data_IF_104564469436
#
_entry.id   IF_104564469436
#
_cell.length_a   1.000
_cell.length_b   1.000
_cell.length_c   1.000
_cell.angle_alpha   90.00
_cell.angle_beta   90.00
_cell.angle_gamma   90.00
#
_symmetry.space_group_name_H-M   'P 1'
#
loop_
_entity.id
_entity.type
_entity.pdbx_description
1 polymer ?
#
# COMPACT_ATOMS: atom_id res chain seq x y z
N UNK A 1 -13.67 33.89 23.05
CA UNK A 1 -13.23 32.03 22.92
C UNK A 1 -13.56 31.32 21.80
N UNK A 2 -11.88 31.32 21.17
CA UNK A 2 -11.79 30.12 20.15
C UNK A 2 -11.96 28.96 20.55
N UNK A 3 -12.40 27.60 20.59
CA UNK A 3 -12.34 26.32 20.85
C UNK A 3 -11.10 25.89 20.24
N UNK A 4 -10.00 25.59 20.81
CA UNK A 4 -9.21 25.11 19.73
C UNK A 4 -9.24 23.83 19.85
N UNK A 5 -9.48 23.60 18.56
CA UNK A 5 -9.22 22.19 17.69
C UNK A 5 -8.24 21.24 18.19
N UNK A 6 -8.27 20.25 18.87
CA UNK A 6 -7.61 19.22 19.54
C UNK A 6 -7.12 17.98 18.26
N UNK A 7 -6.22 18.19 17.42
CA UNK A 7 -5.28 17.65 16.50
C UNK A 7 -4.85 16.28 17.74
N UNK A 8 -6.03 15.72 17.89
CA UNK A 8 -5.71 14.29 18.51
C UNK A 8 -5.17 13.32 17.38
N UNK A 9 -3.80 13.43 17.44
CA UNK A 9 -3.22 12.20 16.49
C UNK A 9 -3.75 11.04 17.72
N UNK A 10 -4.71 10.43 17.24
CA UNK A 10 -4.80 8.77 17.81
C UNK A 10 -3.68 7.94 17.32
N UNK A 11 -2.78 7.98 18.13
CA UNK A 11 -1.55 7.12 18.07
C UNK A 11 -1.97 5.51 17.48
N UNK A 12 -1.29 5.15 16.65
CA UNK A 12 -1.46 3.76 15.91
C UNK A 12 -0.65 3.18 16.77
N UNK A 13 -1.79 1.77 16.94
CA UNK A 13 -1.71 0.93 17.90
C UNK A 13 -0.59 -0.27 17.46
N UNK A 14 0.30 -0.21 18.00
CA UNK A 14 1.71 -1.09 17.27
C UNK A 14 1.99 -2.64 18.02
N UNK A 15 1.91 -3.53 17.49
CA UNK A 15 2.35 -4.97 17.90
C UNK A 15 3.52 -5.35 17.78
N UNK A 16 4.77 -5.94 18.46
CA UNK A 16 5.09 -7.12 18.32
C UNK A 16 4.81 -8.57 18.34
N UNK A 17 4.83 -9.27 17.09
CA UNK A 17 4.13 -10.92 17.31
C UNK A 17 4.99 -11.95 16.51
N UNK A 18 5.16 -12.94 17.25
CA UNK A 18 6.34 -14.21 16.66
C UNK A 18 4.83 -14.79 15.75
N UNK A 19 4.47 -14.27 14.53
CA UNK A 19 3.50 -15.14 14.04
C UNK A 19 3.65 -16.48 13.06
N UNK A 20 2.76 -17.55 13.10
CA UNK A 20 2.67 -18.75 12.44
C UNK A 20 2.66 -18.57 11.07
N UNK A 21 3.38 -19.08 10.36
CA UNK A 21 3.44 -19.12 8.85
C UNK A 21 2.24 -20.03 8.46
N UNK A 22 1.49 -19.44 7.76
CA UNK A 22 0.14 -20.69 7.41
C UNK A 22 0.16 -21.37 6.05
N UNK A 23 0.79 -19.93 4.55
CA UNK A 23 1.42 -20.30 4.32
C UNK A 23 2.57 -19.71 3.04
N UNK A 24 3.17 -19.76 2.11
CA UNK A 24 3.99 -19.19 1.06
C UNK A 24 3.86 -19.89 0.04
N UNK A 25 3.38 -19.17 -1.29
CA UNK A 25 3.27 -19.31 -2.13
C UNK A 25 3.87 -18.37 -3.37
N UNK A 26 4.81 -19.14 -4.06
CA UNK A 26 5.44 -18.13 -5.60
C UNK A 26 4.27 -18.25 -6.12
N UNK A 27 3.42 -16.61 -6.50
CA UNK A 27 2.70 -16.45 -7.39
C UNK A 27 3.29 -16.16 -8.88
N UNK A 28 4.59 -15.36 -8.97
CA UNK A 28 5.16 -14.75 -9.97
C UNK A 28 6.04 -15.31 -9.70
N UNK A 29 7.09 -14.88 -11.04
CA UNK A 29 8.85 -15.05 -11.17
C UNK A 29 9.10 -13.96 -9.93
N UNK A 30 9.78 -14.67 -8.50
CA UNK A 30 10.27 -13.59 -7.68
C UNK A 30 9.22 -13.09 -6.62
N UNK A 31 7.89 -13.88 -6.70
CA UNK A 31 6.97 -13.09 -6.03
C UNK A 31 6.50 -14.32 -5.13
N UNK A 32 6.16 -13.96 -3.99
CA UNK A 32 5.60 -14.42 -2.82
C UNK A 32 4.65 -14.10 -1.95
N UNK A 33 3.91 -15.31 -1.91
CA UNK A 33 1.94 -14.65 -1.31
C UNK A 33 1.98 -15.47 -0.11
N UNK A 34 2.87 -15.07 1.00
CA UNK A 34 3.04 -15.05 2.47
C UNK A 34 1.53 -15.22 3.39
N UNK A 35 0.72 -15.96 3.47
CA UNK A 35 -0.12 -15.65 4.79
C UNK A 35 0.58 -16.18 6.31
N UNK A 36 0.51 -15.44 6.77
CA UNK A 36 0.86 -15.87 8.40
C UNK A 36 -0.58 -15.26 9.52
N UNK A 37 -0.36 -16.23 10.41
CA UNK A 37 -1.45 -16.47 11.41
C UNK A 37 -0.77 -15.18 12.49
N UNK A 38 -1.83 -13.77 13.06
CA UNK A 38 -1.15 -13.33 13.71
C UNK A 38 -2.82 -12.80 14.96
N UNK A 39 -2.71 -11.87 15.86
CA UNK A 39 -3.32 -12.14 16.79
C UNK A 39 -4.19 -10.57 16.73
N UNK A 40 -3.27 -9.30 17.33
CA UNK A 40 -3.85 -8.37 17.01
C UNK A 40 -3.02 -7.06 15.97
N UNK A 41 -1.89 -7.83 15.05
CA UNK A 41 -1.73 -7.32 14.17
C UNK A 41 -2.46 -7.38 12.64
N UNK A 42 -3.42 -8.41 12.41
CA UNK A 42 -4.65 -8.16 11.53
C UNK A 42 -5.43 -7.69 11.95
N UNK A 43 -6.19 -7.75 13.45
CA UNK A 43 -7.49 -7.06 13.62
C UNK A 43 -7.31 -5.50 13.66
N UNK A 44 -5.27 -4.85 14.25
CA UNK A 44 -5.83 -3.34 13.88
C UNK A 44 -4.99 -3.12 12.19
N UNK A 45 -5.22 -3.82 11.44
CA UNK A 45 -4.26 -3.58 10.22
C UNK A 45 -5.37 -2.63 9.46
N UNK A 46 -5.59 -1.51 9.03
CA UNK A 46 -6.05 -0.99 7.86
C UNK A 46 -5.13 -0.70 6.85
N UNK A 47 -6.00 -0.48 5.01
CA UNK A 47 -5.46 -0.32 4.40
C UNK A 47 -4.40 1.11 3.79
N UNK A 48 -3.31 0.40 3.35
CA UNK A 48 -2.35 1.37 2.47
C UNK A 48 -1.29 1.01 3.86
N UNK A 49 -1.44 0.54 5.42
CA UNK A 49 0.17 0.01 6.37
C UNK A 49 0.86 -1.11 5.58
N UNK A 50 1.66 -1.13 6.47
CA UNK A 50 2.75 -2.23 6.58
C UNK A 50 3.21 -2.85 8.08
N UNK A 51 3.96 -3.89 7.53
CA UNK A 51 4.55 -3.89 8.67
C UNK A 51 6.25 -4.32 8.63
N UNK A 52 6.54 -4.49 9.59
CA UNK A 52 8.53 -4.64 9.50
C UNK A 52 8.75 -6.39 9.86
N UNK A 53 9.40 -6.94 8.97
CA UNK A 53 9.55 -8.06 9.14
C UNK A 53 10.52 -8.84 9.34
N UNK A 54 11.14 -9.32 10.16
CA UNK A 54 12.64 -9.82 10.69
C UNK A 54 12.75 -10.84 10.11
N UNK A 55 14.28 -10.85 10.04
CA UNK A 55 15.14 -12.30 9.44
C UNK A 55 15.30 -12.67 10.82
N UNK A 56 15.05 -14.43 10.65
CA UNK A 56 15.59 -14.92 11.75
C UNK A 56 17.22 -15.50 11.66
N UNK A 57 18.02 -14.82 10.49
CA UNK A 57 19.25 -14.52 10.60
C UNK A 57 19.51 -13.45 11.76
N UNK A 58 20.72 -13.35 12.40
CA UNK A 58 20.48 -12.44 13.30
C UNK A 58 21.70 -11.56 12.76
N UNK A 59 22.05 -11.97 12.08
CA UNK A 59 23.72 -11.10 11.50
C UNK A 59 22.73 -10.20 10.42
N UNK A 60 21.41 -9.98 10.19
CA UNK A 60 20.31 -8.82 9.44
C UNK A 60 19.86 -8.26 10.69
N UNK A 61 20.54 -6.74 11.38
CA UNK A 61 19.83 -6.32 11.86
C UNK A 61 18.55 -5.71 11.47
N UNK A 62 18.44 -5.20 10.35
CA UNK A 62 17.44 -4.56 9.75
C UNK A 62 16.17 -5.25 9.10
N UNK A 63 14.96 -4.68 9.73
CA UNK A 63 13.84 -5.57 9.26
C UNK A 63 13.17 -5.10 7.84
N UNK A 64 12.52 -5.51 7.21
CA UNK A 64 11.67 -5.84 5.88
C UNK A 64 10.59 -5.03 5.61
N UNK A 65 10.06 -3.68 5.63
CA UNK A 65 8.99 -3.21 5.36
C UNK A 65 8.36 -3.98 4.07
N UNK A 66 7.08 -4.87 4.37
CA UNK A 66 6.38 -5.06 3.73
C UNK A 66 4.48 -4.67 4.06
N UNK A 67 4.04 -3.94 2.57
CA UNK A 67 2.95 -3.87 2.85
C UNK A 67 1.84 -4.82 3.14
N UNK A 68 0.85 -4.61 3.54
CA UNK A 68 -0.26 -5.34 4.09
C UNK A 68 -1.16 -5.40 2.73
N UNK A 69 -1.35 -6.81 1.94
CA UNK A 69 -1.85 -7.00 0.71
C UNK A 69 -3.57 -7.62 1.36
N UNK A 70 -3.47 -8.20 2.44
CA UNK A 70 -5.35 -8.18 2.87
C UNK A 70 -4.85 -8.31 4.60
N UNK A 71 -5.61 -8.11 5.65
CA UNK A 71 -5.96 -8.77 6.95
C UNK A 71 -7.48 -9.24 6.96
N UNK A 72 -7.32 -10.27 7.69
CA UNK A 72 -8.70 -10.68 8.45
C UNK A 72 -8.69 -10.52 9.51
N UNK A 73 -9.38 -9.81 10.72
CA UNK A 73 -10.16 -9.75 12.26
C UNK A 73 -10.06 -10.80 12.30
N UNK A 74 -11.35 -11.54 12.18
CA UNK A 74 -12.13 -12.76 12.42
C UNK A 74 -10.60 -14.16 12.45
N UNK A 75 -10.36 -14.29 11.65
CA UNK A 75 -9.31 -15.37 11.23
C UNK A 75 -8.17 -14.74 11.67
N UNK A 76 -7.40 -13.69 12.12
CA UNK A 76 -6.62 -13.54 12.44
C UNK A 76 -5.07 -13.56 11.48
N UNK A 77 -5.82 -13.90 10.13
CA UNK A 77 -5.33 -13.77 8.59
C UNK A 77 -4.33 -12.81 8.38
N UNK A 78 -3.24 -12.60 8.07
CA UNK A 78 -2.47 -11.33 7.53
C UNK A 78 -1.65 -12.15 6.55
N UNK A 79 -1.93 -11.63 5.31
CA UNK A 79 -1.30 -11.57 3.87
C UNK A 79 -0.46 -10.88 3.09
N UNK A 80 0.50 -11.01 3.11
CA UNK A 80 2.27 -10.22 2.67
C UNK A 80 2.19 -10.62 1.41
N UNK A 81 2.56 -10.38 0.27
CA UNK A 81 3.04 -9.97 -1.27
C UNK A 81 4.22 -9.29 -1.18
N UNK A 82 5.23 -9.87 -1.47
CA UNK A 82 6.11 -9.34 -1.64
C UNK A 82 7.53 -10.07 -2.85
N UNK A 83 8.29 -9.39 -3.17
CA UNK A 83 9.36 -9.03 -3.98
C UNK A 83 10.63 -9.52 -3.75
N UNK A 84 11.31 -11.04 -3.95
CA UNK A 84 12.77 -10.86 -3.81
C UNK A 84 13.46 -10.04 -4.23
N UNK A 85 14.05 -9.14 -3.46
CA UNK A 85 14.87 -8.27 -4.20
C UNK A 85 16.05 -8.00 -3.23
N UNK A 86 16.34 -9.00 -2.22
CA UNK A 86 17.88 -9.18 -1.98
C UNK A 86 17.74 -10.90 -0.55
N UNK A 87 19.08 -10.60 0.02
CA UNK A 87 18.78 -11.44 1.23
C UNK A 87 18.11 -11.77 2.34
N UNK A 88 17.27 -10.60 2.87
CA UNK A 88 15.99 -10.62 3.65
C UNK A 88 14.77 -11.41 2.83
N UNK A 89 14.28 -10.94 1.86
CA UNK A 89 13.45 -11.49 1.23
C UNK A 89 13.18 -12.93 0.36
N UNK A 90 14.74 -13.19 0.04
CA UNK A 90 15.56 -14.46 -0.23
C UNK A 90 15.34 -15.26 0.95
N UNK A 91 14.98 -14.76 2.30
CA UNK A 91 14.77 -16.22 3.66
C UNK A 91 13.62 -16.15 3.68
N UNK A 92 12.59 -14.98 3.61
CA UNK A 92 11.08 -14.88 3.12
C UNK A 92 10.84 -16.17 2.96
N UNK A 93 11.35 -16.30 0.71
CA UNK A 93 10.77 -17.04 -0.15
C UNK A 93 10.98 -18.33 0.53
N UNK A 94 11.73 -18.86 1.56
CA UNK A 94 12.01 -20.37 1.97
C UNK A 94 10.98 -20.72 2.97
N UNK A 95 10.53 -19.92 3.99
CA UNK A 95 9.49 -20.00 4.93
C UNK A 95 8.66 -20.68 4.23
N UNK A 96 7.62 -21.83 5.36
CA UNK A 96 7.22 -22.60 5.32
C UNK A 96 5.98 -22.88 6.41
N UNK A 97 4.97 -23.37 6.15
CA UNK A 97 3.65 -23.73 6.75
C UNK A 97 4.37 -24.17 8.49
N UNK A 98 4.12 -23.92 9.42
CA UNK A 98 4.53 -23.75 10.65
C UNK A 98 5.67 -23.53 10.93
N UNK A 99 6.35 -22.55 10.03
CA UNK A 99 7.53 -21.87 10.36
C UNK A 99 7.26 -20.30 11.00
N UNK A 100 7.99 -19.55 11.88
CA UNK A 100 7.39 -18.26 12.58
C UNK A 100 8.51 -17.44 12.40
N UNK A 101 7.95 -16.06 12.07
CA UNK A 101 8.85 -15.01 11.72
C UNK A 101 8.30 -13.98 12.71
N UNK A 102 9.12 -12.95 13.49
CA UNK A 102 9.09 -11.79 13.83
C UNK A 102 8.63 -10.89 13.77
N UNK A 103 7.07 -10.31 13.81
CA UNK A 103 7.04 -9.05 13.24
C UNK A 103 6.36 -7.84 14.25
N UNK A 104 6.59 -6.38 13.37
CA UNK A 104 6.06 -5.42 14.52
C UNK A 104 4.92 -4.74 13.23
N UNK A 105 4.00 -4.54 13.64
CA UNK A 105 2.98 -3.71 12.96
C UNK A 105 1.71 -3.62 13.74
N UNK A 106 0.62 -3.08 12.99
CA UNK A 106 0.74 -2.46 11.56
C UNK A 106 1.37 -1.30 11.85
N UNK A 107 2.14 -0.64 10.87
CA UNK A 107 2.93 0.70 10.49
C UNK A 107 2.65 1.38 9.86
N UNK A 108 2.77 2.79 9.74
CA UNK A 108 2.51 4.00 9.34
C UNK A 108 1.03 4.27 8.92
N UNK A 109 0.56 5.58 8.53
CA UNK A 109 -0.41 5.77 8.33
C UNK A 109 -1.33 5.04 7.09
N UNK A 110 -2.65 4.39 7.37
CA UNK A 110 -3.26 3.86 5.93
C UNK A 110 -3.97 5.07 5.19
N UNK A 111 -5.04 4.66 3.93
CA UNK A 111 -5.80 5.96 3.28
C UNK A 111 -6.54 6.26 4.30
N UNK A 112 -6.84 7.63 4.08
CA UNK A 112 -7.25 8.37 5.16
C UNK A 112 -8.96 8.06 5.21
N UNK A 113 -9.42 8.61 6.20
CA UNK A 113 -11.37 8.01 6.41
C UNK A 113 -11.64 8.62 5.26
N UNK A 114 -11.88 9.76 5.04
CA UNK A 114 -12.31 10.54 3.90
C UNK A 114 -11.93 10.11 2.54
N UNK A 115 -11.50 9.25 2.32
CA UNK A 115 -10.89 7.87 1.42
C UNK A 115 -11.78 6.96 1.57
N UNK A 116 -11.66 6.13 2.53
CA UNK A 116 -12.32 5.19 2.79
C UNK A 116 -14.03 4.81 2.77
N UNK A 117 -14.61 6.43 3.09
CA UNK A 117 -16.16 6.55 3.07
C UNK A 117 -16.27 7.70 2.82
N UNK A 118 -17.78 7.23 2.39
CA UNK A 118 -18.25 8.80 1.79
C UNK A 118 -18.43 9.13 0.05
N UNK A 119 -17.54 7.91 -0.21
CA UNK A 119 -17.41 7.73 -2.07
C UNK A 119 -18.46 7.18 -2.63
N UNK A 120 -19.65 6.78 -2.06
CA UNK A 120 -20.94 6.26 -2.51
C UNK A 120 -21.22 7.29 -3.85
N UNK A 121 -21.08 6.91 -5.34
CA UNK A 121 -21.39 7.25 -6.35
C UNK A 121 -20.60 7.66 -7.19
N UNK A 122 -19.16 8.13 -6.83
CA UNK A 122 -18.12 8.21 -7.33
C UNK A 122 -17.04 6.88 -7.76
N UNK A 123 -16.15 7.25 -9.19
CA UNK A 123 -15.44 6.13 -9.45
C UNK A 123 -14.14 6.74 -8.63
N UNK A 124 -13.48 6.02 -8.43
CA UNK A 124 -12.48 5.59 -7.39
C UNK A 124 -11.15 4.62 -8.60
N UNK A 125 -10.34 5.19 -8.76
CA UNK A 125 -8.97 4.69 -9.31
C UNK A 125 -7.83 3.83 -8.57
N UNK A 126 -7.60 2.28 -8.47
CA UNK A 126 -6.79 1.57 -7.73
C UNK A 126 -5.76 1.39 -8.38
N UNK A 127 -4.46 2.12 -8.55
CA UNK A 127 -3.10 2.41 -9.47
C UNK A 127 -2.38 1.55 -9.12
N UNK A 128 -2.24 0.27 -9.54
CA UNK A 128 -1.09 -0.47 -8.97
C UNK A 128 0.12 -0.54 -9.73
N UNK A 129 1.23 0.01 -9.40
CA UNK A 129 2.84 -0.71 -10.69
C UNK A 129 3.16 -1.78 -10.17
N UNK A 130 3.53 -3.04 -10.65
CA UNK A 130 4.65 -3.90 -10.30
C UNK A 130 4.40 -4.21 -8.27
N UNK A 131 5.41 -4.64 -7.47
CA UNK A 131 5.31 -4.70 -6.21
C UNK A 131 4.42 -3.73 -5.14
N UNK A 132 3.96 -2.36 -6.20
CA UNK A 132 2.58 -1.57 -5.52
C UNK A 132 1.18 -1.87 -5.55
N UNK A 133 0.77 -3.29 -6.47
CA UNK A 133 -0.23 -3.70 -6.29
C UNK A 133 -0.83 -4.04 -5.20
N UNK A 134 -0.46 -5.24 -4.68
CA UNK A 134 -0.76 -5.66 -3.10
C UNK A 134 -1.60 -5.00 -2.23
N UNK A 135 -0.96 -3.84 -1.56
CA UNK A 135 -1.73 -2.98 -0.79
C UNK A 135 -3.16 -2.43 -1.79
N UNK A 136 -3.15 -2.31 -2.94
CA UNK A 136 -4.77 -2.07 -3.57
C UNK A 136 -5.43 -3.27 -3.42
N UNK A 137 -5.37 -4.61 -2.77
CA UNK A 137 -6.46 -5.21 -2.86
C UNK A 137 -6.48 -5.47 -1.59
N UNK A 138 -6.25 -4.83 -0.94
CA UNK A 138 -7.05 -4.56 0.72
C UNK A 138 -7.82 -3.56 0.73
N UNK A 139 -7.37 -2.41 0.06
CA UNK A 139 -7.94 -1.06 0.01
C UNK A 139 -9.34 -1.39 -0.64
N UNK A 140 -9.41 -2.43 -2.18
CA UNK A 140 -10.15 -2.60 -2.71
C UNK A 140 -11.09 -3.59 -2.00
N UNK A 141 -11.16 -4.32 -1.45
CA UNK A 141 -12.10 -5.26 -0.43
C UNK A 141 -12.52 -4.02 0.25
N UNK A 142 -11.91 -3.24 0.99
CA UNK A 142 -12.60 -2.09 1.74
C UNK A 142 -13.67 -1.29 1.28
N UNK A 143 -13.21 -0.57 0.22
CA UNK A 143 -14.02 -0.05 -0.47
C UNK A 143 -15.15 -0.35 -1.38
N UNK A 144 -15.11 -1.54 -1.83
CA UNK A 144 -16.53 -2.93 -2.37
C UNK A 144 -17.47 -2.84 -1.23
N UNK A 145 -16.72 -2.88 0.03
CA UNK A 145 -17.95 -3.00 1.11
C UNK A 145 -18.77 -2.16 1.84
N UNK A 146 -18.10 -1.19 0.85
CA UNK A 146 -19.38 0.28 0.67
C UNK A 146 -19.88 1.27 2.02
N UNK A 147 -20.39 1.65 2.21
CA UNK A 147 -21.11 2.87 3.29
C UNK A 147 -22.12 2.10 3.78
N UNK A 148 -22.60 1.33 4.74
CA UNK A 148 -24.27 0.68 4.53
C UNK A 148 -25.34 1.71 4.11
N UNK A 149 -25.22 2.60 4.64
CA UNK A 149 -26.18 3.85 4.03
C UNK A 149 -25.91 4.55 2.56
N UNK A 150 -25.27 4.09 1.95
CA UNK A 150 -24.91 4.91 0.85
C UNK A 150 -24.02 4.79 -0.46
N UNK A 151 -24.04 2.98 -0.07
CA UNK A 151 -23.71 2.29 -1.15
C UNK A 151 -22.20 2.37 -1.51
N UNK A 152 -21.48 1.16 -2.77
CA UNK A 152 -20.31 1.39 -2.93
C UNK A 152 -19.89 2.38 -3.93
N UNK A 153 -18.43 2.58 -4.26
CA UNK A 153 -17.99 3.67 -5.11
C UNK A 153 -18.17 2.40 -6.35
N UNK A 154 -18.33 3.23 -7.52
CA UNK A 154 -17.18 2.16 -8.63
C UNK A 154 -16.21 1.94 -8.92
N UNK A 155 -15.22 1.29 -8.62
CA UNK A 155 -14.16 0.63 -8.43
C UNK A 155 -13.19 0.25 -9.73
N UNK A 156 -12.26 0.94 -10.33
CA UNK A 156 -11.57 0.92 -11.25
C UNK A 156 -9.95 0.66 -11.27
N UNK A 157 -10.04 -0.93 -11.51
CA UNK A 157 -8.23 -1.28 -10.79
C UNK A 157 -7.35 -0.97 -12.14
N UNK A 158 -6.09 -0.28 -12.13
CA UNK A 158 -5.44 0.06 -13.49
C UNK A 158 -3.65 -0.62 -12.84
N UNK A 159 -3.52 -1.67 -13.29
CA UNK A 159 -2.60 -2.56 -13.21
C UNK A 159 -1.61 -2.52 -14.13
N UNK A 160 -0.29 -1.83 -13.75
CA UNK A 160 0.59 -1.99 -14.08
C UNK A 160 1.86 -2.79 -14.61
N UNK A 161 2.19 -3.55 -15.27
CA UNK A 161 3.26 -4.82 -15.05
C UNK A 161 4.48 -4.67 -15.98
N UNK A 162 5.05 -5.70 -15.79
CA UNK A 162 6.39 -5.02 -16.42
C UNK A 162 6.43 -6.24 -18.24
N UNK A 163 5.78 -7.70 -17.61
CA UNK A 163 5.64 -8.65 -18.25
C UNK A 163 4.75 -9.64 -17.64
N UNK A 164 4.91 -9.96 -16.35
CA UNK A 164 4.53 -11.40 -15.95
C UNK A 164 3.37 -10.69 -14.77
N UNK A 165 2.12 -11.21 -14.63
CA UNK A 165 0.55 -10.56 -14.07
C UNK A 165 0.56 -11.41 -12.58
N UNK A 166 0.08 -10.96 -11.99
CA UNK A 166 -0.27 -11.65 -10.47
C UNK A 166 -1.05 -10.77 -9.70
N UNK A 167 -2.01 -11.23 -8.90
CA UNK A 167 -3.39 -10.56 -8.15
C UNK A 167 -4.34 -9.84 -9.08
N UNK A 168 -4.51 -10.39 -10.59
CA UNK A 168 -5.08 -9.60 -11.35
C UNK A 168 -6.60 -10.52 -10.42
N UNK A 169 -7.15 -11.67 -10.05
CA UNK A 169 -8.01 -12.44 -9.81
C UNK A 169 -8.69 -11.70 -8.68
N UNK A 170 -7.87 -11.57 -7.75
CA UNK A 170 -7.66 -10.74 -6.23
C UNK A 170 -8.99 -9.66 -6.71
N UNK A 171 -8.68 -8.58 -7.15
CA UNK A 171 -8.81 -7.39 -8.17
C UNK A 171 -10.14 -7.21 -8.81
N UNK A 172 -10.47 -8.46 -9.69
CA UNK A 172 -11.65 -8.75 -9.93
C UNK A 172 -12.75 -9.07 -9.52
N UNK A 173 -12.46 -9.60 -8.42
CA UNK A 173 -13.81 -9.53 -7.31
C UNK A 173 -14.03 -8.46 -6.88
N UNK A 174 -13.58 -7.75 -6.89
CA UNK A 174 -14.03 -5.64 -6.15
C UNK A 174 -14.30 -4.92 -6.97
N UNK A 175 -13.75 -4.41 -8.50
CA UNK A 175 -13.14 -4.29 -9.53
C UNK A 175 -13.11 -4.29 -10.72
N UNK A 176 -13.63 -3.44 -11.86
CA UNK A 176 -12.99 -3.31 -13.50
C UNK A 176 -11.55 -3.21 -12.89
N UNK A 177 -10.93 -4.63 -13.85
CA UNK A 177 -9.87 -4.11 -13.78
C UNK A 177 -9.24 -4.40 -15.47
N UNK A 178 -8.26 -3.05 -15.69
CA UNK A 178 -7.62 -2.87 -16.67
C UNK A 178 -6.09 -2.87 -16.47
N UNK A 179 -5.34 -3.81 -17.14
CA UNK A 179 -4.03 -4.01 -17.69
C UNK A 179 -3.34 -3.01 -18.62
N UNK A 180 -2.46 -2.53 -18.17
CA UNK A 180 -0.88 -2.05 -18.84
C UNK A 180 0.03 -3.40 -18.90
N UNK A 181 0.94 -3.51 -19.29
CA UNK A 181 2.13 -3.93 -20.02
C UNK A 181 2.96 -3.43 -21.01
N UNK A 182 4.45 -3.38 -20.36
CA UNK A 182 5.27 -2.96 -20.72
C UNK A 182 5.89 -3.08 -22.10
N UNK A 183 5.67 -4.57 -22.19
CA UNK A 183 6.13 -5.30 -23.50
C UNK A 183 4.79 -5.51 -24.43
N UNK A 184 3.64 -5.03 -23.94
CA UNK A 184 2.41 -5.32 -24.83
C UNK A 184 1.45 -6.73 -24.87
N UNK A 185 2.51 -7.83 -23.66
CA UNK A 185 1.86 -9.09 -23.85
C UNK A 185 0.50 -9.19 -23.63
N UNK A 186 0.05 -8.35 -22.62
CA UNK A 186 -1.25 -8.48 -22.03
C UNK A 186 -1.87 -6.87 -21.83
N UNK A 187 -3.00 -6.58 -22.22
CA UNK A 187 -3.97 -4.98 -21.89
C UNK A 187 -3.01 -4.26 -22.96
N UNK A 188 -3.43 -3.06 -22.70
CA UNK A 188 -2.41 -2.27 -23.02
C UNK A 188 -1.40 -1.78 -23.27
N UNK A 189 -0.38 -1.88 -23.86
CA UNK A 189 1.18 -1.90 -24.03
C UNK A 189 1.48 0.16 -23.60
N UNK A 190 2.17 -0.33 -22.58
CA UNK A 190 3.11 1.28 -22.19
C UNK A 190 2.62 0.85 -20.64
N UNK A 191 2.32 1.92 -20.08
CA UNK A 191 2.29 2.32 -18.47
C UNK A 191 0.33 2.34 -18.06
N UNK A 192 0.65 2.68 -17.16
CA UNK A 192 -0.65 2.67 -16.17
C UNK A 192 -2.00 4.23 -16.96
N UNK A 193 -0.82 5.07 -17.10
CA UNK A 193 -1.63 6.68 -18.09
C UNK A 193 -1.93 6.28 -19.13
N UNK A 194 -1.07 5.16 -20.26
CA UNK A 194 -1.55 4.87 -21.77
C UNK A 194 -3.13 4.24 -21.57
N UNK A 195 -2.61 3.72 -20.24
CA UNK A 195 -4.21 2.27 -20.27
C UNK A 195 -5.85 3.68 -19.99
N UNK A 196 -5.55 3.96 -19.00
CA UNK A 196 -6.27 5.00 -18.74
C UNK A 196 -6.87 6.04 -19.82
N UNK A 197 -5.97 6.35 -20.64
CA UNK A 197 -6.29 7.31 -22.16
C UNK A 197 -6.56 6.68 -22.87
N UNK A 198 -6.38 4.99 -23.09
CA UNK A 198 -6.48 4.72 -24.68
C UNK A 198 -8.33 4.34 -23.95
N UNK A 199 -8.54 3.72 -22.57
CA UNK A 199 -10.09 3.47 -22.13
C UNK A 199 -10.78 4.74 -22.03
N UNK A 200 -10.10 6.02 -22.11
CA UNK A 200 -11.07 7.53 -22.21
C UNK A 200 -11.85 7.36 -20.96
N UNK A 201 -10.82 6.93 -19.58
CA UNK A 201 -11.17 6.50 -18.24
C UNK A 201 -11.07 7.99 -17.33
N UNK A 202 -12.15 8.62 -16.42
CA UNK A 202 -11.89 9.07 -15.33
C UNK A 202 -12.33 8.65 -14.22
N UNK A 203 -11.70 9.48 -13.10
CA UNK A 203 -11.94 9.11 -11.80
C UNK A 203 -12.02 10.37 -11.03
N UNK A 204 -13.34 10.30 -9.84
CA UNK A 204 -13.13 10.97 -8.67
C UNK A 204 -12.05 11.42 -7.78
N UNK A 205 -11.94 10.40 -7.54
CA UNK A 205 -10.19 10.10 -6.20
C UNK A 205 -9.37 8.77 -7.55
N UNK A 206 -8.07 9.45 -6.95
CA UNK A 206 -7.02 8.13 -7.33
C UNK A 206 -6.29 7.50 -6.26
N UNK A 207 -6.39 6.43 -5.76
CA UNK A 207 -5.25 5.73 -4.99
C UNK A 207 -4.04 4.97 -5.75
N UNK A 208 -2.81 5.12 -5.08
CA UNK A 208 -1.88 4.86 -6.05
C UNK A 208 -0.72 3.95 -4.94
N UNK A 209 -0.15 3.20 -5.50
CA UNK A 209 1.22 2.46 -4.91
C UNK A 209 1.86 2.29 -6.12
N UNK A 210 2.97 2.38 -6.10
CA UNK A 210 4.50 1.87 -6.85
C UNK A 210 5.55 2.28 -7.41
N UNK A 211 6.52 1.69 -8.18
CA UNK A 211 7.73 2.89 -8.63
C UNK A 211 7.06 4.63 -9.00
N UNK A 212 8.31 5.05 -8.44
CA UNK A 212 8.14 6.91 -8.22
C UNK A 212 8.16 7.36 -9.36
N UNK A 213 8.52 7.04 -10.56
CA UNK A 213 8.24 7.51 -11.66
C UNK A 213 7.14 7.58 -12.46
N UNK A 214 5.92 6.21 -11.88
CA UNK A 214 4.37 5.71 -11.97
C UNK A 214 3.91 7.10 -10.85
N UNK A 215 4.72 6.70 -10.25
CA UNK A 215 3.68 7.86 -8.97
C UNK A 215 3.88 9.52 -9.29
N UNK A 216 5.22 9.98 -9.64
CA UNK A 216 5.52 11.48 -10.37
C UNK A 216 4.51 11.88 -11.60
N UNK A 217 4.12 10.74 -12.30
CA UNK A 217 3.28 10.95 -13.31
C UNK A 217 2.12 10.94 -13.56
N UNK A 218 1.12 10.05 -12.08
CA UNK A 218 0.23 10.08 -12.10
C UNK A 218 0.09 11.57 -10.91
N UNK A 219 0.54 12.06 -9.80
CA UNK A 219 0.56 13.52 -9.50
C UNK A 219 0.24 14.56 -10.43
N UNK A 220 1.47 14.55 -11.56
CA UNK A 220 1.22 15.60 -12.48
C UNK A 220 -0.48 15.63 -13.65
N UNK A 221 -0.66 13.88 -13.64
CA UNK A 221 -1.97 13.66 -14.14
C UNK A 221 -3.38 14.59 -13.49
N UNK A 222 -3.25 14.12 -11.91
CA UNK A 222 -4.14 14.58 -10.96
C UNK A 222 -4.31 15.88 -10.67
N UNK A 223 -2.74 16.32 -11.27
CA UNK A 223 -2.73 17.99 -11.08
C UNK A 223 -3.71 18.81 -12.22
N UNK A 224 -3.36 18.12 -13.58
CA UNK A 224 -4.10 18.42 -15.07
C UNK A 224 -5.55 18.75 -14.99
N UNK A 225 -6.11 17.32 -14.30
CA UNK A 225 -7.34 17.14 -14.45
C UNK A 225 -8.45 17.33 -13.18
N UNK A 226 -7.34 18.15 -11.72
CA UNK A 226 -8.27 18.15 -11.02
C UNK A 226 -8.37 17.43 -9.98
N UNK A 227 -7.95 15.65 -10.11
CA UNK A 227 -8.50 14.82 -9.51
C UNK A 227 -7.97 14.82 -7.93
N UNK A 228 -8.38 14.55 -7.10
CA UNK A 228 -7.84 13.81 -5.85
C UNK A 228 -6.96 12.71 -5.85
N UNK A 229 -6.07 12.58 -5.44
CA UNK A 229 -4.50 11.99 -5.56
C UNK A 229 -4.30 11.51 -4.11
N UNK A 230 -4.14 10.33 -4.11
CA UNK A 230 -3.46 9.80 -2.70
C UNK A 230 -1.96 8.71 -3.21
N UNK A 231 -1.18 8.85 -2.91
CA UNK A 231 -0.16 8.09 -3.19
C UNK A 231 0.72 7.57 -2.05
N UNK A 232 0.96 6.17 -2.08
CA UNK A 232 1.57 5.36 -0.82
C UNK A 232 3.20 5.18 -1.45
N UNK A 233 4.05 5.74 -0.75
CA UNK A 233 5.50 5.92 -1.04
C UNK A 233 5.77 4.79 -0.16
N UNK A 234 7.03 4.15 -1.23
CA UNK A 234 8.36 3.53 -0.95
C UNK A 234 9.74 4.18 -0.85
N UNK A 235 10.08 3.90 0.83
CA UNK A 235 11.46 4.28 1.06
C UNK A 235 12.34 3.19 1.43
N UNK A 236 13.64 3.26 1.71
CA UNK A 236 14.39 2.53 2.78
C UNK A 236 13.85 2.87 4.36
N UNK A 237 13.70 2.02 4.94
CA UNK A 237 13.71 1.65 5.92
C UNK A 237 14.84 1.16 7.09
N UNK A 238 14.98 1.67 8.11
CA UNK A 238 15.33 0.82 9.32
C UNK A 238 14.86 0.52 10.33
N UNK A 239 14.17 1.66 11.08
CA UNK A 239 13.61 1.74 12.54
C UNK A 239 11.97 0.87 12.12
N UNK A 240 11.60 1.84 11.13
CA UNK A 240 9.99 1.82 10.71
C UNK A 240 9.16 2.18 11.78
N UNK A 241 9.01 3.11 12.87
CA UNK A 241 8.64 3.93 14.32
C UNK A 241 9.10 5.23 14.09
N UNK A 242 9.68 5.79 13.23
CA UNK A 242 10.18 7.13 13.02
C UNK A 242 11.16 7.84 14.08
N UNK A 243 11.96 6.74 14.30
CA UNK A 243 13.16 7.59 15.65
C UNK A 243 14.46 7.53 14.23
N UNK A 244 15.17 7.20 13.12
CA UNK A 244 16.15 6.92 13.01
C UNK A 244 16.29 8.05 11.52
N UNK A 245 15.37 8.58 11.24
CA UNK A 245 14.91 9.47 9.95
C UNK A 245 15.36 8.98 8.64
N UNK A 246 15.81 7.83 8.34
CA UNK A 246 15.93 7.25 7.50
C UNK A 246 15.46 6.99 6.21
N UNK A 247 13.72 6.98 6.17
CA UNK A 247 12.75 6.94 5.28
C UNK A 247 11.98 8.42 5.15
N UNK A 248 12.87 9.36 4.98
CA UNK A 248 12.11 10.94 5.07
C UNK A 248 11.39 10.85 3.45
N UNK A 249 11.24 11.30 3.15
CA UNK A 249 10.35 12.24 1.63
C UNK A 249 10.36 13.80 1.77
N UNK A 250 10.50 14.38 0.45
CA UNK A 250 10.40 15.83 0.82
C UNK A 250 8.74 16.05 0.93
N UNK A 251 8.32 17.07 1.24
CA UNK A 251 7.13 17.78 1.49
C UNK A 251 6.91 19.01 1.00
N UNK A 252 6.05 19.64 0.91
CA UNK A 252 5.72 20.79 0.12
C UNK A 252 5.49 22.05 0.99
N UNK A 253 5.25 21.33 2.31
CA UNK A 253 5.50 22.53 3.67
C UNK A 253 5.95 21.89 4.26
N UNK A 254 6.52 23.12 5.16
CA UNK A 254 7.95 22.98 6.55
C UNK A 254 6.88 22.27 7.94
N UNK A 255 7.81 21.52 8.05
CA UNK A 255 7.68 20.91 9.40
C UNK A 255 8.17 21.62 10.42
N UNK A 256 6.71 21.81 11.52
CA UNK A 256 6.89 22.79 12.32
C UNK A 256 7.84 22.87 13.42
N UNK A 257 8.07 21.47 13.75
CA UNK A 257 8.94 21.08 14.50
C UNK A 257 10.77 20.93 14.17
N UNK A 258 10.70 20.24 12.77
CA UNK A 258 12.39 20.26 12.46
C UNK A 258 12.44 21.31 11.34
N UNK A 259 11.35 22.10 11.36
CA UNK A 259 11.89 23.33 10.20
C UNK A 259 12.45 22.96 9.24
N UNK A 260 12.44 21.47 8.46
CA UNK A 260 12.55 21.03 6.90
C UNK A 260 11.92 20.93 6.32
N UNK A 261 11.28 20.70 5.21
CA UNK A 261 10.64 20.15 3.98
C UNK A 261 10.56 18.53 4.19
N UNK A 262 10.08 17.91 5.22
CA UNK A 262 10.57 16.44 5.02
C UNK A 262 9.10 15.77 6.16
N UNK A 263 8.89 14.50 5.42
CA UNK A 263 7.74 13.68 6.21
C UNK A 263 8.28 12.34 6.47
N UNK A 264 8.16 11.77 7.20
CA UNK A 264 8.74 10.76 7.78
C UNK A 264 7.75 9.63 7.12
N UNK A 265 7.97 8.53 6.06
CA UNK A 265 6.59 8.10 5.44
C UNK A 265 6.41 6.52 6.38
N UNK A 266 7.35 6.20 7.38
CA UNK A 266 6.93 5.22 8.26
C UNK A 266 6.30 5.83 9.31
N UNK A 267 5.43 7.16 9.35
CA UNK A 267 5.12 7.53 10.62
C UNK A 267 3.77 8.56 10.71
N UNK A 268 4.47 9.70 8.96
CA UNK A 268 3.52 10.19 8.51
C UNK A 268 2.45 9.61 7.39
N UNK A 269 3.77 8.83 6.41
CA UNK A 269 2.67 8.24 5.42
C UNK A 269 3.16 6.43 5.62
N UNK A 270 2.98 5.78 5.31
CA UNK A 270 3.28 5.65 3.56
C UNK A 270 2.21 6.59 2.92
N UNK A 271 0.63 6.74 2.99
CA UNK A 271 -0.31 7.50 2.00
C UNK A 271 -0.17 8.84 2.45
N UNK A 272 -0.14 9.66 1.57
CA UNK A 272 0.05 10.49 1.54
C UNK A 272 -1.05 11.18 -0.05
N UNK A 273 -1.48 12.49 0.46
CA UNK A 273 -1.98 13.52 -0.26
C UNK A 273 -1.03 13.95 -1.73
N UNK A 274 -1.45 13.59 -3.11
CA UNK A 274 0.05 14.09 -3.86
C UNK A 274 -0.04 15.51 -4.10
N UNK A 275 -0.33 16.44 -3.26
CA UNK A 275 -0.29 17.98 -2.93
C UNK A 275 0.89 18.23 -2.01
N UNK A 276 0.95 17.20 -0.93
CA UNK A 276 1.50 17.32 0.54
C UNK A 276 3.06 17.19 0.24
N UNK A 277 3.78 16.51 -0.95
CA UNK A 277 4.48 15.32 -1.17
C UNK A 277 5.44 16.07 -2.57
N UNK A 278 6.79 16.31 -2.71
CA UNK A 278 7.73 16.43 -3.74
C UNK A 278 8.43 15.09 -4.30
N UNK A 279 7.73 14.07 -5.56
CA UNK A 279 8.50 13.35 -6.19
C UNK A 279 9.33 13.30 -7.24
#
# INVERSE_FOLDING_TARGET
>A
MQAGQETGIRAVQKFREKAEVLQNTRIAKGIYDLRLKTKQIAAAAKPGQFVSVYSNDHSRLLPRPISICGADPESGELRLVFRVAGRGTEEFSRLSAGDRVDLTGPLGNGFPESVLKGQAGKTVFLIGGGIGIPPMVQLARTLAAGDDEKGAPRLISVLGFRDELFLVDDLKAYSEVVIATEDGSCGTKGNVLDAIRARNLRADVICACGPTPMLRALRAYAQETGTECWLSLEEKMACGIGACLSCVCKSTDIDEHSRVRNKRVCTEGPVFNSIDIEL
#
